data_IF_401308852172
#
_entry.id   IF_401308852172
#
_cell.length_a   1.000
_cell.length_b   1.000
_cell.length_c   1.000
_cell.angle_alpha   90.00
_cell.angle_beta   90.00
_cell.angle_gamma   90.00
#
_symmetry.space_group_name_H-M   'P 1'
#
loop_
_entity.id
_entity.type
_entity.pdbx_description
1 polymer ?
#
# COMPACT_ATOMS: atom_id res chain seq x y z
N UNK A 1 -9.63 -15.22 0.49
CA UNK A 1 -9.69 -13.84 -0.26
C UNK A 1 -10.41 -13.04 0.09
N UNK A 2 -12.08 -13.33 0.13
CA UNK A 2 -12.97 -12.55 0.30
C UNK A 2 -12.68 -11.21 1.52
N UNK A 3 -11.90 -11.38 2.47
CA UNK A 3 -11.42 -10.92 4.16
C UNK A 3 -10.54 -9.67 3.56
N UNK A 4 -9.61 -10.12 2.97
CA UNK A 4 -8.24 -9.25 2.50
C UNK A 4 -8.62 -8.50 1.63
N UNK A 5 -9.39 -8.56 0.97
CA UNK A 5 -10.36 -7.36 -0.19
C UNK A 5 -10.74 -6.44 0.29
N UNK A 6 -12.09 -6.99 1.38
CA UNK A 6 -12.35 -6.30 2.38
C UNK A 6 -11.74 -5.20 3.41
N UNK A 7 -10.61 -5.93 4.04
CA UNK A 7 -9.32 -5.28 4.75
C UNK A 7 -8.68 -3.96 4.20
N UNK A 8 -8.85 -4.07 2.53
CA UNK A 8 -8.01 -3.19 1.86
C UNK A 8 -9.04 -2.45 1.84
N UNK A 9 -10.26 -2.28 1.32
CA UNK A 9 -11.34 -1.39 0.84
C UNK A 9 -11.71 -0.42 2.32
N UNK A 10 -11.75 -1.11 3.28
CA UNK A 10 -12.07 -0.77 4.78
C UNK A 10 -11.22 0.06 5.14
N UNK A 11 -9.49 -0.20 5.11
CA UNK A 11 -8.56 0.24 5.52
C UNK A 11 -8.09 1.68 4.57
N UNK A 12 -8.20 1.43 3.39
CA UNK A 12 -8.11 2.94 2.66
C UNK A 12 -8.82 3.73 2.98
N UNK A 13 -10.29 3.56 3.11
CA UNK A 13 -11.52 4.05 3.62
C UNK A 13 -11.36 5.08 4.69
N UNK A 14 -10.76 4.34 5.86
CA UNK A 14 -10.48 4.89 7.13
C UNK A 14 -8.93 5.43 6.96
N UNK A 15 -8.06 5.31 6.56
CA UNK A 15 -6.97 6.39 6.21
C UNK A 15 -7.57 7.49 5.49
N UNK A 16 -8.14 7.67 4.36
CA UNK A 16 -8.83 8.70 3.61
C UNK A 16 -9.33 9.86 4.71
N UNK A 17 -10.33 9.61 5.56
CA UNK A 17 -11.21 10.13 6.81
C UNK A 17 -9.99 10.90 7.59
N UNK A 18 -8.98 9.90 8.22
CA UNK A 18 -8.06 10.24 8.86
C UNK A 18 -7.09 11.46 8.46
N UNK A 19 -6.69 11.56 6.92
CA UNK A 19 -6.53 12.49 6.58
C UNK A 19 -6.85 13.97 6.72
N UNK A 20 -8.13 13.72 6.16
CA UNK A 20 -9.09 14.87 5.61
C UNK A 20 -9.54 15.53 7.22
N UNK A 21 -9.59 14.79 8.62
CA UNK A 21 -9.82 15.39 9.67
C UNK A 21 -8.55 16.14 10.37
N UNK A 22 -7.34 15.40 9.49
CA UNK A 22 -6.47 16.06 10.08
C UNK A 22 -5.80 17.34 9.21
N UNK A 23 -5.96 16.92 7.89
CA UNK A 23 -6.15 18.41 6.97
C UNK A 23 -6.95 19.18 7.80
N UNK A 24 -8.46 18.70 8.11
CA UNK A 24 -9.31 19.93 8.63
C UNK A 24 -8.71 20.80 10.33
N UNK A 25 -7.90 19.88 11.22
CA UNK A 25 -7.49 19.92 12.45
C UNK A 25 -6.37 20.87 12.36
N UNK A 26 -5.55 20.86 11.18
CA UNK A 26 -4.16 21.43 10.75
C UNK A 26 -4.60 22.81 10.47
N UNK A 27 -5.44 22.95 10.01
CA UNK A 27 -6.22 24.31 8.97
C UNK A 27 -6.64 25.40 10.37
N UNK A 28 -7.25 24.58 11.33
CA UNK A 28 -7.86 25.53 12.29
C UNK A 28 -6.82 25.83 13.05
N UNK A 29 -5.83 24.90 13.64
CA UNK A 29 -4.77 25.03 14.12
C UNK A 29 -3.58 26.47 13.76
N UNK A 30 -3.74 26.45 12.37
CA UNK A 30 -3.10 27.33 11.75
C UNK A 30 -3.60 28.81 12.23
N UNK A 31 -4.69 28.88 11.88
CA UNK A 31 -5.50 30.00 12.25
C UNK A 31 -5.10 30.35 13.48
N UNK A 32 -5.52 29.48 14.64
CA UNK A 32 -5.56 29.91 16.02
C UNK A 32 -3.79 30.36 16.32
N UNK A 33 -2.81 29.72 15.48
CA UNK A 33 -1.51 30.35 15.82
C UNK A 33 -1.54 31.40 14.82
N UNK A 34 -2.02 31.88 13.91
CA UNK A 34 -1.81 33.04 13.11
C UNK A 34 -2.59 34.17 14.23
N UNK A 35 -3.54 34.52 14.90
CA UNK A 35 -4.13 34.93 15.52
C UNK A 35 -3.36 35.59 16.51
N UNK A 36 -2.80 34.52 17.34
CA UNK A 36 -1.73 34.35 18.52
C UNK A 36 -0.58 35.08 18.38
N UNK A 37 -0.02 35.35 16.74
CA UNK A 37 1.18 36.17 16.48
C UNK A 37 0.14 37.40 16.35
N UNK A 38 -0.78 37.71 15.42
CA UNK A 38 -1.18 39.53 15.71
C UNK A 38 -1.26 39.99 16.95
N UNK A 39 -2.30 39.30 17.61
CA UNK A 39 -2.34 39.77 19.23
C UNK A 39 -0.79 40.25 19.60
N UNK A 40 0.47 39.23 19.31
CA UNK A 40 1.42 39.66 19.97
C UNK A 40 2.19 40.92 19.78
N UNK A 41 1.67 41.39 18.02
CA UNK A 41 2.43 42.78 17.61
C UNK A 41 1.61 43.63 18.24
N UNK A 42 0.17 43.75 18.62
CA UNK A 42 -0.70 44.48 19.35
C UNK A 42 -1.62 45.09 18.48
N UNK A 43 -2.03 44.12 17.08
CA UNK A 43 -3.18 44.33 16.81
C UNK A 43 -4.59 43.69 17.56
N UNK A 44 -5.52 44.75 17.78
CA UNK A 44 -6.61 44.59 18.48
C UNK A 44 -7.74 45.55 17.36
N UNK A 45 -7.61 44.97 16.73
CA UNK A 45 -9.18 45.18 15.26
C UNK A 45 -10.38 44.37 16.11
N UNK A 46 -11.44 45.64 16.01
CA UNK A 46 -12.99 44.81 17.33
C UNK A 46 -13.42 43.96 16.82
N UNK A 47 -12.85 42.21 17.03
CA UNK A 47 -13.28 41.42 16.56
C UNK A 47 -13.53 40.67 18.03
N UNK A 48 -14.88 40.37 17.69
CA UNK A 48 -15.69 39.37 19.48
C UNK A 48 -14.55 38.82 19.51
N UNK A 49 -13.32 38.54 20.21
CA UNK A 49 -12.28 37.68 20.25
C UNK A 49 -12.54 36.26 20.79
N UNK A 50 -13.45 36.20 21.57
CA UNK A 50 -13.59 34.51 22.32
C UNK A 50 -14.49 34.02 21.50
N UNK A 51 -15.40 34.48 20.33
CA UNK A 51 -15.91 33.54 19.90
C UNK A 51 -15.71 32.78 18.58
N UNK A 52 -15.15 33.35 17.84
CA UNK A 52 -14.11 32.77 16.71
C UNK A 52 -13.37 31.85 17.37
N UNK A 53 -11.97 31.77 18.07
CA UNK A 53 -11.48 30.91 19.13
C UNK A 53 -12.18 29.93 19.23
N UNK A 54 -12.93 29.75 20.03
CA UNK A 54 -14.20 28.68 20.59
C UNK A 54 -14.43 27.63 19.77
N UNK A 55 -14.81 28.05 18.44
CA UNK A 55 -15.26 27.46 17.45
C UNK A 55 -13.72 26.84 16.66
N UNK A 56 -12.83 27.32 16.38
CA UNK A 56 -11.64 26.29 15.95
C UNK A 56 -11.09 25.44 17.15
N UNK A 57 -11.30 26.26 18.75
CA UNK A 57 -10.50 25.21 19.24
C UNK A 57 -11.57 23.71 19.53
N UNK A 58 -13.00 23.81 19.50
CA UNK A 58 -14.16 23.20 19.19
C UNK A 58 -13.69 22.09 18.21
N UNK A 59 -13.72 22.79 16.98
CA UNK A 59 -13.46 22.03 15.63
C UNK A 59 -11.95 21.22 16.10
N UNK A 60 -10.85 21.75 16.30
CA UNK A 60 -9.71 20.64 16.61
C UNK A 60 -10.16 19.71 17.59
N UNK A 61 -10.73 19.47 18.48
CA UNK A 61 -11.04 18.53 19.43
C UNK A 61 -11.61 17.28 19.15
N UNK A 62 -12.93 18.24 18.08
CA UNK A 62 -14.13 17.07 17.14
C UNK A 62 -12.92 16.11 16.07
N UNK A 63 -12.32 17.05 15.48
CA UNK A 63 -11.17 16.37 14.61
C UNK A 63 -10.30 15.08 15.28
N UNK A 64 -9.40 15.66 16.70
CA UNK A 64 -9.25 15.01 17.34
C UNK A 64 -9.53 13.42 17.88
N UNK A 65 -10.75 13.77 18.17
CA UNK A 65 -11.56 12.62 19.03
C UNK A 65 -12.11 11.70 17.33
N UNK A 66 -12.27 12.44 16.21
CA UNK A 66 -12.64 11.32 15.14
C UNK A 66 -11.36 10.68 14.41
N UNK A 67 -10.03 11.22 14.50
CA UNK A 67 -9.19 10.35 14.38
C UNK A 67 -8.52 9.56 14.89
N UNK A 68 -8.78 9.54 16.63
CA UNK A 68 -8.63 8.35 17.19
C UNK A 68 -9.42 7.09 17.46
N UNK A 69 -10.83 7.60 17.09
CA UNK A 69 -11.97 6.52 16.41
C UNK A 69 -11.60 5.52 15.61
N UNK A 70 -11.27 6.54 14.23
CA UNK A 70 -10.74 5.77 12.89
C UNK A 70 -9.95 5.15 13.71
N UNK A 71 -8.45 5.36 13.77
CA UNK A 71 -7.84 4.85 13.97
C UNK A 71 -7.89 3.69 14.87
N UNK A 72 -8.57 3.35 15.79
CA UNK A 72 -9.08 2.46 16.91
C UNK A 72 -10.05 1.07 15.86
N UNK A 73 -10.42 1.91 15.13
CA UNK A 73 -11.59 0.98 13.75
C UNK A 73 -10.70 0.72 13.10
N UNK A 74 -9.34 1.06 12.43
CA UNK A 74 -8.06 0.42 11.16
C UNK A 74 -7.83 -0.40 12.41
N UNK A 75 -7.13 -0.11 13.84
CA UNK A 75 -6.13 -1.37 14.35
C UNK A 75 -7.55 -3.11 14.25
N UNK A 76 -8.66 -1.91 14.67
CA UNK A 76 -9.59 -3.40 15.28
C UNK A 76 -9.64 -4.46 13.69
N UNK A 77 -9.81 -3.40 12.51
CA UNK A 77 -10.16 -4.54 11.24
C UNK A 77 -8.80 -4.88 10.83
N UNK A 78 -7.47 -4.59 11.43
CA UNK A 78 -5.97 -5.62 11.01
C UNK A 78 -6.18 -6.63 11.81
N UNK A 79 -6.68 -6.90 13.63
CA UNK A 79 -6.63 -7.55 14.16
C UNK A 79 -7.86 -8.70 13.28
N UNK A 80 -9.20 -8.42 13.25
CA UNK A 80 -10.35 -9.59 12.80
C UNK A 80 -9.59 -10.54 10.87
N UNK A 81 -7.98 -9.83 11.18
CA UNK A 81 -7.43 -10.49 9.80
C UNK A 81 -6.08 -10.93 10.82
N UNK A 82 -6.13 -11.09 11.47
CA UNK A 82 -4.97 -11.65 12.19
C UNK A 82 -3.51 -10.95 12.23
N UNK A 83 -3.84 -9.60 11.92
CA UNK A 83 -2.70 -8.71 11.81
C UNK A 83 -2.43 -7.85 12.95
N UNK A 84 -1.24 -7.19 13.47
CA UNK A 84 -1.31 -6.39 14.01
C UNK A 84 -0.50 -5.03 13.87
N UNK A 85 -1.35 -3.76 13.88
CA UNK A 85 -1.29 -2.61 13.40
C UNK A 85 -1.03 -1.95 14.51
N UNK A 86 0.12 -1.19 15.02
CA UNK A 86 0.62 -0.87 16.04
C UNK A 86 0.21 0.63 16.13
N UNK A 87 -0.78 1.38 16.68
CA UNK A 87 -1.76 2.68 16.74
C UNK A 87 -0.76 3.41 18.46
N UNK A 88 -0.39 2.69 18.97
CA UNK A 88 -0.25 3.30 20.28
C UNK A 88 0.48 4.75 20.39
N UNK A 89 2.22 5.10 19.58
CA UNK A 89 2.32 6.22 19.77
C UNK A 89 0.81 7.25 18.59
N UNK A 90 0.50 6.86 18.15
CA UNK A 90 -1.19 7.50 17.44
C UNK A 90 -1.69 8.20 18.78
N UNK A 91 -2.22 7.08 19.44
CA UNK A 91 -3.03 8.04 20.43
C UNK A 91 -2.41 8.30 21.29
N UNK A 92 -1.02 8.26 21.25
CA UNK A 92 -0.59 9.16 22.23
C UNK A 92 -0.90 10.78 21.83
N UNK A 93 0.15 10.51 20.73
CA UNK A 93 -0.38 12.19 20.11
C UNK A 93 -1.62 12.73 19.74
N UNK A 94 -2.80 11.74 19.73
CA UNK A 94 -3.91 12.42 19.55
C UNK A 94 -4.17 13.24 21.02
N UNK A 95 -4.11 12.35 21.92
CA UNK A 95 -4.44 12.29 23.61
C UNK A 95 -3.47 13.85 24.04
N UNK A 96 -2.49 14.16 23.58
CA UNK A 96 -1.84 15.54 23.91
C UNK A 96 -2.50 16.09 23.08
N UNK A 97 -3.27 16.30 21.80
CA UNK A 97 -3.96 17.36 21.35
C UNK A 97 -4.74 17.67 22.41
N UNK A 98 -5.50 16.96 22.36
CA UNK A 98 -6.88 16.80 23.31
C UNK A 98 -6.74 17.74 24.74
N UNK A 99 -5.47 16.99 25.39
CA UNK A 99 -5.03 17.58 26.88
C UNK A 99 -4.91 19.17 26.29
N UNK A 100 -4.02 19.39 25.54
CA UNK A 100 -3.53 20.93 25.45
C UNK A 100 -5.15 21.53 25.33
N UNK A 101 -5.88 21.19 24.60
CA UNK A 101 -7.45 21.94 23.98
C UNK A 101 -7.83 21.64 25.14
N UNK A 102 -8.34 20.98 26.59
CA UNK A 102 -8.44 21.19 27.49
C UNK A 102 -8.20 21.73 28.29
N UNK A 103 -7.12 21.59 28.46
CA UNK A 103 -6.26 22.80 29.47
C UNK A 103 -6.86 24.32 28.98
N UNK A 104 -6.43 24.70 27.88
CA UNK A 104 -6.76 26.20 27.25
C UNK A 104 -8.35 26.81 27.49
N UNK A 105 -9.48 25.11 27.22
CA UNK A 105 -10.53 25.76 27.33
C UNK A 105 -11.07 25.82 28.84
N UNK A 106 -10.37 25.44 29.98
CA UNK A 106 -10.20 25.48 31.17
C UNK A 106 -9.76 26.69 31.96
N UNK A 107 -9.37 27.76 30.81
CA UNK A 107 -9.29 29.07 31.44
C UNK A 107 -10.55 30.01 31.55
N UNK A 108 -10.67 30.33 32.66
CA UNK A 108 -11.80 31.71 32.66
C UNK A 108 -11.72 32.69 31.71
N UNK A 109 -10.54 33.17 31.24
CA UNK A 109 -9.82 34.53 30.28
C UNK A 109 -8.93 33.98 29.32
N UNK A 110 -9.12 33.55 27.77
CA UNK A 110 -8.36 33.47 26.87
C UNK A 110 -7.00 34.12 27.24
N UNK A 111 -7.33 35.42 27.57
CA UNK A 111 -6.41 36.56 27.78
C UNK A 111 -4.95 36.20 28.63
N UNK A 112 -5.58 35.19 29.46
CA UNK A 112 -4.63 34.53 30.98
C UNK A 112 -3.58 33.27 29.91
N UNK A 113 -3.97 32.96 29.09
CA UNK A 113 -3.48 31.74 28.49
C UNK A 113 -3.24 32.13 26.92
N UNK A 114 -1.56 32.81 27.13
CA UNK A 114 -0.72 32.65 26.51
C UNK A 114 -0.15 31.37 25.56
N UNK A 115 -0.73 30.77 24.64
CA UNK A 115 -0.04 29.54 24.30
C UNK A 115 1.47 29.59 23.64
N UNK A 116 2.52 29.94 24.47
CA UNK A 116 3.85 30.20 24.18
C UNK A 116 4.35 29.68 23.51
N UNK A 117 4.94 30.01 22.12
CA UNK A 117 5.63 29.72 21.26
C UNK A 117 4.88 28.52 20.28
N UNK A 118 3.96 28.88 19.71
CA UNK A 118 3.35 27.67 18.81
C UNK A 118 2.79 26.33 19.70
N UNK A 119 2.76 25.83 20.53
CA UNK A 119 3.06 25.18 21.03
C UNK A 119 1.84 24.09 20.31
N UNK A 120 0.32 24.69 20.01
CA UNK A 120 -0.56 24.00 19.33
C UNK A 120 0.26 23.14 18.41
N UNK A 121 0.37 24.28 16.85
CA UNK A 121 1.08 23.53 15.58
C UNK A 121 2.45 22.52 16.18
N UNK A 122 2.85 22.79 17.07
CA UNK A 122 4.06 22.14 17.57
C UNK A 122 3.35 20.48 18.13
N UNK A 123 2.58 20.51 18.72
CA UNK A 123 1.87 18.91 18.90
C UNK A 123 1.28 18.68 17.77
N UNK A 124 -0.13 19.50 16.96
CA UNK A 124 -0.14 19.20 15.82
C UNK A 124 0.35 18.29 14.58
N UNK A 125 1.88 19.01 14.56
CA UNK A 125 2.73 18.16 13.83
C UNK A 125 3.62 17.22 14.19
N UNK A 126 3.80 16.77 15.29
CA UNK A 126 3.57 15.73 16.27
C UNK A 126 2.68 14.78 15.44
N UNK A 127 1.46 14.70 15.61
CA UNK A 127 0.01 14.15 15.19
C UNK A 127 0.15 13.71 13.50
N UNK A 128 0.54 15.03 12.72
CA UNK A 128 0.70 14.66 11.53
C UNK A 128 1.97 13.97 11.17
N UNK A 129 3.09 14.02 11.81
CA UNK A 129 4.43 12.42 11.87
C UNK A 129 3.48 11.13 12.16
N UNK A 130 2.87 11.35 13.07
CA UNK A 130 2.22 9.68 13.66
C UNK A 130 1.42 9.25 12.89
N UNK A 131 0.08 10.27 12.21
CA UNK A 131 -1.00 9.55 10.86
C UNK A 131 -0.01 9.08 9.96
N UNK A 132 1.14 9.91 9.36
CA UNK A 132 2.15 9.29 8.32
C UNK A 132 2.37 7.93 8.66
N UNK A 133 3.07 8.10 9.81
CA UNK A 133 3.85 6.26 10.01
C UNK A 133 2.84 5.21 10.35
N UNK A 134 1.50 5.53 10.56
CA UNK A 134 0.31 4.55 10.64
C UNK A 134 -0.12 4.31 9.48
N UNK A 135 -0.27 5.20 8.50
CA UNK A 135 -0.45 5.47 7.05
C UNK A 135 0.81 4.33 6.14
N UNK A 136 1.76 4.61 6.41
CA UNK A 136 2.80 3.76 5.96
C UNK A 136 3.14 2.50 6.49
N UNK A 137 2.90 1.96 7.68
CA UNK A 137 2.76 0.84 8.34
C UNK A 137 1.41 -0.20 7.93
N UNK A 138 0.17 0.76 7.17
CA UNK A 138 -0.58 0.29 7.45
C UNK A 138 -0.40 -0.50 5.49
N UNK A 139 0.24 0.72 4.80
CA UNK A 139 0.53 0.18 3.52
C UNK A 139 1.38 -1.28 3.63
N UNK A 140 2.19 -1.48 4.15
CA UNK A 140 2.87 -2.30 4.48
C UNK A 140 2.69 -3.64 4.85
N UNK A 141 1.46 -3.73 5.81
CA UNK A 141 0.98 -4.82 6.42
C UNK A 141 -0.20 -5.01 5.35
N UNK A 142 -1.06 -4.04 4.25
CA UNK A 142 -1.46 -4.52 3.36
C UNK A 142 -0.83 -4.98 2.42
N UNK A 143 0.21 -5.15 1.98
CA UNK A 143 0.99 -5.61 1.10
C UNK A 143 1.36 -7.03 1.60
N UNK A 144 1.18 -7.36 2.62
CA UNK A 144 1.96 -8.56 3.23
C UNK A 144 0.68 -9.75 3.67
N UNK A 145 -0.34 -9.16 3.47
CA UNK A 145 -1.71 -10.47 2.96
C UNK A 145 -2.28 -10.05 2.23
N UNK A 146 -2.06 -8.70 0.85
CA UNK A 146 -2.54 -8.53 -0.09
C UNK A 146 -2.28 -9.59 -1.28
N UNK A 147 -3.00 -10.61 -1.75
CA UNK A 147 -2.49 -11.55 -2.17
C UNK A 147 -2.20 -10.70 -3.89
N UNK A 148 -1.29 -10.42 -3.88
CA UNK A 148 -0.27 -10.74 -5.04
C UNK A 148 0.05 -12.22 -4.75
N UNK A 149 -1.17 -12.76 -5.13
CA UNK A 149 -0.59 -14.10 -4.38
C UNK A 149 -0.03 -15.41 -5.37
N UNK A 150 1.58 -14.98 -4.47
CA UNK A 150 2.38 -16.07 -5.20
C UNK A 150 2.03 -17.22 -4.01
N UNK A 151 0.94 -17.73 -4.10
CA UNK A 151 0.76 -19.05 -3.62
C UNK A 151 0.23 -20.00 -4.37
N UNK A 152 0.89 -19.11 -5.45
CA UNK A 152 1.29 -20.21 -6.69
C UNK A 152 2.45 -21.20 -6.26
N UNK A 153 2.06 -22.60 -5.93
CA UNK A 153 2.52 -23.41 -5.25
C UNK A 153 4.40 -23.50 -6.13
N UNK A 154 4.42 -22.81 -7.26
CA UNK A 154 5.46 -23.04 -8.35
C UNK A 154 6.68 -21.71 -7.19
N UNK A 155 6.22 -20.45 -7.14
CA UNK A 155 7.05 -19.21 -6.77
C UNK A 155 7.58 -18.92 -5.32
N UNK A 156 6.73 -19.83 -4.32
CA UNK A 156 6.82 -19.99 -3.09
C UNK A 156 7.73 -19.61 -2.22
N UNK A 157 8.82 -18.77 -2.62
CA UNK A 157 9.72 -17.96 -1.89
C UNK A 157 9.88 -16.45 -1.66
N UNK A 158 9.62 -16.06 -2.29
CA UNK A 158 9.56 -14.63 -3.20
C UNK A 158 8.91 -13.58 -2.12
N UNK A 159 9.22 -13.39 -1.31
CA UNK A 159 8.48 -12.13 -0.01
C UNK A 159 8.64 -10.55 -0.88
N UNK A 160 7.45 -9.75 -0.50
CA UNK A 160 7.94 -8.50 -0.74
C UNK A 160 9.74 -7.92 -0.28
N UNK A 161 9.75 -8.26 0.75
CA UNK A 161 11.58 -8.11 1.47
C UNK A 161 12.25 -8.16 -0.02
N UNK A 162 12.44 -9.05 -0.25
CA UNK A 162 13.48 -10.03 -1.54
C UNK A 162 12.74 -9.06 -2.60
N UNK A 163 11.57 -8.47 -3.36
CA UNK A 163 11.56 -7.78 -4.09
C UNK A 163 11.99 -6.26 -3.84
N UNK A 164 12.00 -5.85 -3.09
CA UNK A 164 12.37 -4.40 -2.69
C UNK A 164 13.64 -4.55 -2.63
N UNK A 165 14.63 -5.27 -1.57
CA UNK A 165 16.07 -5.74 -1.91
C UNK A 165 16.89 -5.93 -3.50
N UNK A 166 16.19 -6.83 -4.72
CA UNK A 166 16.98 -7.02 -5.72
C UNK A 166 15.12 -6.68 -6.50
N UNK A 167 14.76 -5.82 -7.08
CA UNK A 167 13.56 -6.07 -7.93
C UNK A 167 14.07 -6.78 -9.25
N UNK A 168 14.79 -6.94 -10.16
CA UNK A 168 15.61 -7.47 -11.00
C UNK A 168 15.51 -8.71 -10.76
N UNK A 169 16.41 -9.08 -10.07
CA UNK A 169 16.47 -10.46 -9.52
C UNK A 169 15.72 -11.58 -8.90
N UNK A 170 14.69 -10.84 -8.82
CA UNK A 170 13.35 -11.48 -8.38
C UNK A 170 12.67 -11.52 -9.98
N UNK A 171 12.64 -10.82 -10.41
CA UNK A 171 11.84 -10.63 -12.11
C UNK A 171 12.93 -11.95 -13.02
N UNK A 172 13.86 -11.94 -12.57
CA UNK A 172 14.59 -12.78 -13.61
C UNK A 172 14.21 -14.36 -13.07
N UNK A 173 14.35 -14.43 -12.02
CA UNK A 173 14.13 -15.78 -10.86
C UNK A 173 12.87 -16.29 -11.31
N UNK A 174 11.74 -15.56 -11.04
CA UNK A 174 10.62 -15.71 -11.97
C UNK A 174 10.68 -16.57 -12.86
N UNK A 175 11.21 -16.02 -13.77
CA UNK A 175 10.69 -16.40 -15.11
C UNK A 175 11.85 -17.73 -15.34
N UNK A 176 12.93 -17.87 -14.83
CA UNK A 176 13.29 -18.85 -14.51
C UNK A 176 12.35 -20.19 -13.76
N UNK A 177 11.63 -20.22 -13.21
CA UNK A 177 10.75 -20.93 -12.20
C UNK A 177 9.52 -21.10 -12.96
N UNK A 178 9.18 -20.29 -14.37
CA UNK A 178 8.49 -20.97 -15.35
C UNK A 178 8.65 -21.73 -16.48
N UNK A 179 10.27 -20.89 -16.73
CA UNK A 179 10.44 -22.25 -17.87
C UNK A 179 10.66 -23.20 -16.80
N UNK A 180 10.71 -23.69 -15.92
CA UNK A 180 11.40 -25.09 -14.98
C UNK A 180 10.22 -25.86 -14.74
N UNK A 181 9.04 -24.97 -14.47
CA UNK A 181 7.79 -25.47 -14.47
C UNK A 181 7.10 -26.16 -15.85
N UNK A 182 7.57 -25.19 -16.92
CA UNK A 182 6.90 -25.49 -18.75
C UNK A 182 7.77 -26.58 -18.80
N UNK A 183 9.23 -26.82 -18.70
CA UNK A 183 9.85 -27.67 -18.90
C UNK A 183 9.47 -29.32 -18.18
N UNK A 184 9.15 -29.07 -16.69
CA UNK A 184 8.77 -30.32 -16.31
C UNK A 184 7.27 -30.75 -16.75
N UNK A 185 6.02 -29.67 -16.92
CA UNK A 185 5.40 -29.76 -17.79
C UNK A 185 5.15 -31.25 -18.85
N UNK A 186 5.99 -30.96 -19.79
CA UNK A 186 6.22 -30.96 -20.67
C UNK A 186 7.24 -32.25 -21.38
N UNK A 187 8.03 -33.06 -19.87
CA UNK A 187 8.73 -33.96 -19.71
C UNK A 187 10.85 -33.30 -20.92
N UNK A 188 10.67 -32.04 -21.14
CA UNK A 188 11.77 -31.73 -21.93
C UNK A 188 13.06 -31.84 -21.54
N UNK A 189 14.07 -31.96 -21.51
CA UNK A 189 15.14 -31.78 -21.64
C UNK A 189 16.04 -29.89 -21.49
N UNK A 190 17.20 -30.17 -21.25
CA UNK A 190 17.96 -28.55 -20.47
C UNK A 190 18.21 -27.66 -21.55
N UNK A 191 18.49 -28.36 -22.63
CA UNK A 191 18.28 -27.98 -24.06
C UNK A 191 17.40 -27.18 -24.70
N UNK A 192 16.46 -27.16 -24.17
CA UNK A 192 15.08 -26.34 -24.79
C UNK A 192 15.17 -25.53 -23.59
N UNK A 193 15.36 -24.06 -24.19
CA UNK A 193 14.86 -23.42 -23.44
C UNK A 193 14.14 -21.73 -24.03
N UNK A 194 13.82 -20.58 -23.52
CA UNK A 194 13.16 -19.48 -24.02
C UNK A 194 11.66 -19.91 -25.37
N UNK A 195 11.83 -19.23 -26.64
CA UNK A 195 10.74 -19.59 -27.65
C UNK A 195 11.14 -20.66 -27.50
N UNK A 196 11.94 -21.82 -28.27
CA UNK A 196 12.20 -23.09 -28.22
C UNK A 196 11.14 -24.05 -27.45
N UNK A 197 11.65 -24.00 -26.11
CA UNK A 197 10.53 -24.14 -24.90
C UNK A 197 9.43 -24.29 -25.41
N UNK A 198 8.98 -22.76 -25.44
CA UNK A 198 7.45 -22.52 -25.31
C UNK A 198 7.03 -22.86 -26.62
N UNK A 199 7.69 -23.11 -27.89
CA UNK A 199 7.44 -23.45 -29.28
C UNK A 199 6.77 -25.73 -29.36
N UNK A 200 7.62 -26.02 -28.09
CA UNK A 200 7.67 -27.07 -27.57
C UNK A 200 6.55 -27.99 -26.84
N UNK A 201 6.01 -26.59 -26.46
CA UNK A 201 4.68 -27.01 -25.39
C UNK A 201 3.70 -26.62 -26.57
N UNK A 202 3.15 -25.21 -26.86
CA UNK A 202 2.30 -25.00 -27.73
C UNK A 202 2.06 -24.62 -29.25
N UNK A 203 3.53 -25.15 -29.53
CA UNK A 203 3.47 -24.38 -31.40
C UNK A 203 2.57 -25.91 -32.42
N UNK A 204 2.30 -25.69 -33.06
CA UNK A 204 1.07 -26.70 -33.98
C UNK A 204 1.49 -28.26 -33.53
N UNK A 205 2.48 -28.73 -33.29
CA UNK A 205 2.87 -30.27 -32.75
C UNK A 205 3.24 -29.87 -31.46
N UNK A 206 3.16 -29.02 -30.79
CA UNK A 206 3.64 -29.05 -29.18
C UNK A 206 2.74 -30.11 -28.53
N UNK A 207 3.29 -30.00 -27.27
CA UNK A 207 3.27 -31.22 -26.39
C UNK A 207 0.77 -30.84 -25.18
N UNK A 208 1.23 -29.28 -25.53
CA UNK A 208 0.00 -28.71 -24.91
C UNK A 208 -0.80 -28.20 -25.49
N UNK A 209 -1.74 -28.34 -25.17
CA UNK A 209 -3.23 -27.25 -25.46
C UNK A 209 -3.91 -26.51 -24.34
N UNK A 210 -4.26 -25.49 -24.80
CA UNK A 210 -5.05 -24.71 -24.09
C UNK A 210 -6.00 -23.88 -24.37
N UNK A 211 -7.21 -24.19 -23.56
CA UNK A 211 -8.42 -24.09 -24.77
C UNK A 211 -9.04 -25.25 -25.79
N UNK A 212 -10.03 -24.76 -26.68
CA UNK A 212 -10.94 -25.89 -27.43
C UNK A 212 -10.32 -25.73 -28.69
N UNK A 213 -10.07 -24.65 -28.71
CA UNK A 213 -10.03 -24.24 -30.06
C UNK A 213 -8.96 -24.07 -31.24
N UNK A 214 -8.15 -24.12 -32.08
CA UNK A 214 -6.66 -24.32 -32.43
C UNK A 214 -6.28 -22.53 -32.65
N UNK A 215 -6.72 -21.70 -32.03
CA UNK A 215 -7.02 -19.77 -32.07
C UNK A 215 -6.33 -20.10 -30.69
N UNK A 216 -6.95 -20.28 -30.19
CA UNK A 216 -6.59 -20.16 -28.56
C UNK A 216 -5.22 -20.53 -28.00
N UNK A 217 -4.86 -22.00 -28.88
CA UNK A 217 -3.14 -22.68 -28.40
C UNK A 217 -2.22 -21.96 -29.19
N UNK A 218 -2.76 -21.04 -30.27
CA UNK A 218 -1.61 -19.83 -30.96
C UNK A 218 -1.79 -18.93 -29.90
N UNK A 219 -2.81 -18.27 -29.55
CA UNK A 219 -2.65 -16.85 -28.48
C UNK A 219 -1.96 -17.82 -27.67
N UNK A 220 -2.37 -18.43 -26.45
CA UNK A 220 -1.56 -18.70 -25.92
C UNK A 220 0.10 -19.07 -25.81
N UNK A 221 0.14 -19.72 -26.82
CA UNK A 221 2.00 -19.89 -27.65
C UNK A 221 2.46 -18.05 -27.85
N UNK A 222 1.74 -17.42 -28.44
CA UNK A 222 2.16 -16.23 -28.82
C UNK A 222 2.38 -15.21 -27.62
N UNK A 223 1.25 -15.54 -26.88
CA UNK A 223 1.09 -14.42 -25.00
C UNK A 223 2.46 -15.07 -24.65
N UNK A 224 2.33 -16.20 -24.37
CA UNK A 224 3.70 -16.56 -23.59
C UNK A 224 5.41 -16.41 -24.26
N UNK A 225 5.14 -16.45 -25.46
CA UNK A 225 6.70 -16.16 -26.31
C UNK A 225 7.06 -14.84 -26.11
N UNK A 226 5.34 -13.81 -25.96
CA UNK A 226 6.34 -12.34 -26.29
C UNK A 226 6.39 -11.82 -24.98
N UNK A 227 5.71 -12.45 -23.96
CA UNK A 227 5.70 -12.20 -22.68
C UNK A 227 7.67 -12.22 -22.04
N UNK A 228 7.74 -13.49 -22.41
CA UNK A 228 9.13 -14.20 -22.15
C UNK A 228 10.59 -13.37 -22.79
N UNK A 229 9.74 -12.93 -24.55
CA UNK A 229 10.57 -11.85 -25.07
C UNK A 229 10.79 -10.85 -24.71
N UNK A 230 9.59 -10.40 -24.28
CA UNK A 230 10.13 -8.60 -23.69
C UNK A 230 10.45 -8.40 -22.09
N UNK A 231 10.15 -9.18 -21.88
CA UNK A 231 10.41 -9.22 -20.27
C UNK A 231 11.33 -10.39 -19.20
N UNK A 232 11.94 -11.52 -20.31
CA UNK A 232 12.96 -12.07 -19.52
C UNK A 232 14.18 -11.68 -20.51
N UNK A 233 14.04 -11.46 -21.78
CA UNK A 233 15.38 -11.41 -22.22
C UNK A 233 16.06 -10.23 -21.73
N UNK A 234 15.90 -8.77 -21.98
CA UNK A 234 16.29 -7.59 -21.66
C UNK A 234 17.62 -8.02 -20.08
N UNK A 235 16.39 -8.50 -19.26
CA UNK A 235 17.55 -8.88 -17.70
C UNK A 235 18.39 -9.39 -17.98
N UNK A 236 18.70 -10.80 -18.98
CA UNK A 236 19.53 -11.32 -19.41
C UNK A 236 20.52 -10.81 -19.97
N UNK A 237 20.35 -10.11 -20.76
CA UNK A 237 21.60 -9.29 -21.30
C UNK A 237 21.90 -8.53 -21.02
N UNK A 238 21.34 -7.36 -20.26
CA UNK A 238 21.46 -5.85 -19.88
C UNK A 238 21.09 -5.81 -18.03
N UNK A 239 21.75 -5.08 -17.63
CA UNK A 239 21.02 -4.30 -16.14
C UNK A 239 20.12 -3.76 -16.44
N UNK A 240 18.36 -4.02 -15.84
CA UNK A 240 17.53 -3.13 -16.40
C UNK A 240 17.25 -2.15 -15.20
N UNK A 241 16.95 -1.15 -14.91
CA UNK A 241 16.28 -0.43 -14.17
C UNK A 241 14.79 -1.18 -13.65
N UNK A 242 14.73 -1.45 -12.36
CA UNK A 242 13.44 -2.15 -12.31
C UNK A 242 12.71 -1.22 -11.05
N UNK A 243 12.05 -1.08 -10.25
CA UNK A 243 11.50 -0.32 -8.94
C UNK A 243 10.19 -2.02 -8.91
N UNK A 244 10.29 -1.83 -7.37
CA UNK A 244 9.52 -2.82 -6.94
C UNK A 244 8.02 -2.81 -7.22
N UNK A 245 7.39 -1.39 -7.86
CA UNK A 245 5.87 -1.26 -8.52
C UNK A 245 5.85 -2.45 -10.04
N UNK A 246 6.97 -2.18 -10.74
CA UNK A 246 7.06 -2.70 -11.57
C UNK A 246 7.39 -4.32 -11.49
N UNK A 247 8.68 -4.57 -11.05
CA UNK A 247 8.90 -6.22 -10.32
C UNK A 247 7.31 -7.20 -10.08
N UNK A 248 6.71 -6.18 -9.32
CA UNK A 248 5.08 -7.30 -8.49
C UNK A 248 4.42 -6.93 -9.59
N UNK A 249 4.20 -6.34 -10.40
CA UNK A 249 3.28 -6.21 -11.79
C UNK A 249 4.03 -7.83 -12.69
N UNK A 250 5.02 -8.56 -12.50
CA UNK A 250 6.22 -8.79 -13.73
C UNK A 250 5.73 -10.18 -12.79
N UNK A 251 5.75 -10.27 -11.05
CA UNK A 251 5.42 -12.02 -10.54
C UNK A 251 3.78 -12.10 -11.18
N UNK A 252 2.80 -10.99 -11.05
CA UNK A 252 1.26 -11.56 -10.88
C UNK A 252 1.71 -12.01 -12.48
N UNK A 253 2.34 -11.25 -14.01
CA UNK A 253 2.35 -12.08 -15.04
C UNK A 253 2.48 -13.37 -15.02
N UNK A 254 4.32 -13.53 -14.11
CA UNK A 254 4.41 -14.83 -14.62
C UNK A 254 3.68 -15.66 -13.33
N UNK A 255 3.19 -15.65 -12.77
CA UNK A 255 2.02 -16.64 -11.98
C UNK A 255 0.82 -17.00 -13.22
N UNK A 256 -0.06 -15.73 -13.67
CA UNK A 256 -0.91 -15.74 -14.88
C UNK A 256 0.34 -16.87 -15.65
N UNK A 257 1.32 -16.90 -16.44
CA UNK A 257 2.01 -17.84 -17.61
C UNK A 257 2.07 -19.23 -16.29
N UNK A 258 1.74 -19.19 -15.09
CA UNK A 258 2.31 -20.54 -15.10
C UNK A 258 0.76 -21.27 -14.61
N UNK A 259 -0.02 -20.96 -14.38
CA UNK A 259 -1.40 -20.83 -14.23
C UNK A 259 -1.76 -21.43 -15.32
N UNK A 260 -1.52 -20.53 -16.42
CA UNK A 260 -2.05 -21.32 -17.96
C UNK A 260 -1.46 -22.58 -18.39
N UNK A 261 -0.14 -22.71 -18.08
CA UNK A 261 0.58 -23.62 -18.07
C UNK A 261 -0.60 -25.26 -17.22
N UNK A 262 -0.51 -24.98 -16.10
CA UNK A 262 -0.86 -26.01 -15.13
C UNK A 262 -3.02 -26.06 -15.80
N UNK A 263 -3.21 -25.07 -16.53
CA UNK A 263 -4.80 -25.36 -16.90
C UNK A 263 -4.54 -25.78 -18.76
N UNK A 264 -3.55 -26.49 -18.96
CA UNK A 264 -3.45 -26.73 -20.41
C UNK A 264 -3.40 -28.26 -19.89
N UNK A 265 -4.19 -28.72 -21.33
CA UNK A 265 -4.33 -30.37 -21.33
C UNK A 265 -2.82 -30.98 -21.97
N UNK A 266 -3.19 -32.16 -22.05
CA UNK A 266 -1.66 -32.52 -22.99
C UNK A 266 -2.84 -32.87 -24.51
N UNK A 267 -1.87 -32.16 -24.78
CA UNK A 267 -2.33 -33.21 -26.36
C UNK A 267 -1.67 -34.74 -27.12
N UNK A 268 -3.01 -35.41 -26.79
CA UNK A 268 -2.93 -36.86 -27.29
C UNK A 268 -2.17 -36.78 -28.49
N UNK A 269 -0.78 -37.19 -28.88
CA UNK A 269 -0.58 -37.64 -29.83
C UNK A 269 -1.16 -39.04 -30.26
#
# INVERSE_FOLDING_TARGET
MHRVGQLAVKSSALISQIICDLGELYHDAAIISYLENMESVGYRDGVDEPVELQVHLSSIDECARRIRDRAEALAIAFRGCGLYLDISTLLEAVNDVIDLIQQVKSYRNLDQFVLSNNQLMTVVDRLRTKVQGVVENTGELICEVMPVSLEARSLGRITYADVRRNPQAIVQYAFTSFESHLRKRIGAGLELYGENLINQAYGGNGNLSYGTVPSERVGARNFMSGAYAVFRNPRMHRTVEENEQMAMKLLVLVDLLIKLIDESENTTV
#
